data_IF_714933845249
#
_entry.id   IF_714933845249
#
_cell.length_a   1.000
_cell.length_b   1.000
_cell.length_c   1.000
_cell.angle_alpha   90.00
_cell.angle_beta   90.00
_cell.angle_gamma   90.00
#
_symmetry.space_group_name_H-M   'P 1'
#
loop_
_entity.id
_entity.type
_entity.pdbx_description
1 polymer ?
#
# COMPACT_ATOMS: atom_id res chain seq x y z
N UNK A 1 18.21 16.27 -5.40
CA UNK A 1 18.79 14.78 -5.23
C UNK A 1 17.08 14.05 -5.41
N UNK A 2 17.46 13.17 -7.16
CA UNK A 2 15.82 12.03 -7.25
C UNK A 2 16.43 11.06 -6.57
N UNK A 3 15.91 11.19 -5.16
CA UNK A 3 15.33 9.22 -4.54
C UNK A 3 14.38 8.70 -4.80
N UNK A 4 14.36 7.62 -4.68
CA UNK A 4 13.29 6.45 -4.58
C UNK A 4 12.84 7.26 -3.86
N UNK A 5 11.38 7.24 -3.81
CA UNK A 5 10.45 7.42 -2.82
C UNK A 5 9.05 6.44 -2.38
N UNK A 6 8.54 6.32 -1.48
CA UNK A 6 7.82 5.34 -1.08
C UNK A 6 6.24 5.70 -1.51
N UNK A 7 5.85 5.11 -2.22
CA UNK A 7 4.42 5.69 -3.08
C UNK A 7 3.49 5.47 -1.53
N UNK A 8 3.58 5.05 -0.81
CA UNK A 8 2.71 4.51 -0.10
C UNK A 8 2.60 6.08 1.21
N UNK A 9 3.93 6.22 1.67
CA UNK A 9 3.85 7.17 2.87
C UNK A 9 5.16 8.63 2.33
N UNK A 10 4.88 8.79 0.89
CA UNK A 10 5.85 9.55 0.17
C UNK A 10 6.95 9.97 0.73
N UNK A 11 7.25 9.44 1.54
CA UNK A 11 9.17 9.26 2.33
C UNK A 11 10.03 8.62 1.25
N UNK A 12 11.01 9.32 1.57
CA UNK A 12 12.25 8.99 0.86
C UNK A 12 12.84 7.49 1.60
N UNK A 13 13.14 6.43 0.48
CA UNK A 13 13.61 5.60 0.72
C UNK A 13 15.16 5.14 0.72
N UNK A 14 15.68 4.83 1.87
CA UNK A 14 17.04 4.65 2.15
C UNK A 14 18.13 3.58 1.93
N UNK A 15 19.18 3.38 1.04
CA UNK A 15 19.54 2.46 0.64
C UNK A 15 19.40 0.74 1.89
N UNK A 16 18.82 1.30 3.19
CA UNK A 16 18.85 0.38 4.32
C UNK A 16 17.36 -0.06 4.26
N UNK A 17 16.55 1.08 3.80
CA UNK A 17 15.36 0.43 3.67
C UNK A 17 14.74 -1.24 3.00
N UNK A 18 14.11 -1.82 3.59
CA UNK A 18 13.49 -3.28 2.77
C UNK A 18 12.41 -2.72 1.99
N UNK A 19 12.42 -2.65 0.69
CA UNK A 19 11.48 -2.44 -0.06
C UNK A 19 10.55 -3.35 -0.85
N UNK A 20 9.23 -2.93 -1.08
CA UNK A 20 8.33 -3.65 -2.41
C UNK A 20 8.44 -3.19 -3.37
N UNK A 21 8.43 -4.13 -4.84
CA UNK A 21 8.63 -3.32 -5.67
C UNK A 21 7.16 -3.72 -6.21
N UNK A 22 6.02 -2.66 -6.50
CA UNK A 22 4.72 -3.38 -7.50
C UNK A 22 4.67 -2.64 -8.31
N UNK A 23 4.49 -3.35 -9.60
CA UNK A 23 4.44 -2.39 -10.80
C UNK A 23 5.47 -1.66 -11.28
N UNK A 24 5.22 -0.49 -11.28
CA UNK A 24 6.32 0.74 -11.57
C UNK A 24 6.52 1.28 -10.03
N UNK A 25 5.96 1.09 -9.30
CA UNK A 25 6.34 1.79 -8.06
C UNK A 25 7.23 1.26 -7.18
N UNK A 26 7.45 1.62 -5.78
CA UNK A 26 8.51 1.50 -4.71
C UNK A 26 7.62 1.66 -3.59
N UNK A 27 7.66 0.75 -2.60
CA UNK A 27 6.90 1.00 -1.33
C UNK A 27 8.07 0.76 -0.20
N UNK A 28 7.88 1.00 1.04
CA UNK A 28 8.56 0.46 2.38
C UNK A 28 7.43 -0.88 2.38
N UNK A 29 8.00 -2.01 3.06
CA UNK A 29 7.87 -3.61 3.45
C UNK A 29 6.36 -2.79 4.49
N UNK A 30 6.71 -1.89 5.23
CA UNK A 30 5.27 -1.74 6.59
C UNK A 30 4.19 -0.62 5.30
N UNK A 31 4.70 -0.10 4.12
CA UNK A 31 3.72 0.51 3.70
C UNK A 31 2.93 -0.38 2.78
N UNK A 32 3.30 -1.36 2.15
CA UNK A 32 3.34 -2.72 1.53
C UNK A 32 2.24 -3.85 2.21
N UNK A 33 0.88 -2.81 2.87
CA UNK A 33 -0.14 -3.67 3.66
C UNK A 33 -1.34 -3.98 2.88
N UNK A 34 -1.98 -4.43 3.30
CA UNK A 34 -3.98 -4.69 3.10
C UNK A 34 -4.46 -3.44 3.80
N UNK A 35 -5.12 -2.86 2.85
CA UNK A 35 -5.45 -1.48 3.07
C UNK A 35 -7.00 -1.42 4.20
N UNK A 36 -7.34 -2.95 4.03
CA UNK A 36 -8.72 -3.04 5.46
C UNK A 36 -8.16 -3.86 6.56
N UNK A 37 -7.41 -4.37 6.54
CA UNK A 37 -7.14 -5.10 8.04
C UNK A 37 -5.19 -4.74 7.83
N UNK A 38 -4.75 -4.23 7.49
CA UNK A 38 -3.47 -3.56 7.42
C UNK A 38 -2.28 -4.23 7.93
N UNK A 39 -2.60 -5.81 7.30
CA UNK A 39 -1.75 -7.34 7.20
C UNK A 39 -1.01 -6.99 6.66
N UNK A 40 0.63 -6.95 6.60
CA UNK A 40 1.65 -6.84 5.46
C UNK A 40 1.51 -8.18 4.66
N UNK A 41 1.30 -7.73 3.32
CA UNK A 41 1.20 -8.89 2.00
C UNK A 41 2.94 -9.39 1.87
N UNK A 42 2.98 -10.65 2.19
CA UNK A 42 3.89 -11.60 1.73
C UNK A 42 4.24 -11.91 0.42
N UNK A 43 5.66 -12.22 0.20
CA UNK A 43 6.18 -12.76 -1.14
C UNK A 43 5.00 -13.97 -1.22
N UNK A 44 4.37 -14.81 -2.21
CA UNK A 44 3.83 -16.32 -2.19
C UNK A 44 2.81 -16.29 -1.81
N UNK A 45 2.03 -14.96 -1.30
CA UNK A 45 0.38 -14.28 -0.62
C UNK A 45 -0.43 -14.16 -2.03
N UNK A 46 -1.36 -14.57 -2.16
CA UNK A 46 -2.24 -13.74 -3.23
C UNK A 46 -3.03 -12.62 -2.46
N UNK A 47 -2.38 -11.42 -3.58
CA UNK A 47 -3.11 -9.85 -3.29
C UNK A 47 -3.71 -9.73 -4.90
N UNK A 48 -4.48 -8.53 -4.29
CA UNK A 48 -5.46 -7.95 -5.18
C UNK A 48 -5.02 -6.03 -5.07
N UNK A 49 -4.58 -6.14 -6.25
CA UNK A 49 -4.35 -4.57 -6.94
C UNK A 49 -5.50 -3.66 -7.30
N UNK A 50 -6.01 -2.81 -6.33
CA UNK A 50 -7.68 -2.25 -6.91
C UNK A 50 -7.40 -0.69 -7.42
N UNK A 51 -6.18 0.12 -6.67
CA UNK A 51 -5.41 1.50 -7.82
C UNK A 51 -4.05 1.59 -7.37
N UNK A 52 -3.20 2.06 -7.69
CA UNK A 52 -2.12 1.99 -7.74
C UNK A 52 -1.28 2.23 -6.92
N UNK A 53 -1.80 2.43 -6.14
CA UNK A 53 -1.19 2.09 -4.49
C UNK A 53 -1.89 1.48 -3.22
N UNK A 54 -3.42 1.30 -3.67
CA UNK A 54 -4.20 0.21 -2.81
C UNK A 54 -4.41 -0.70 -3.05
N UNK A 55 -3.57 -1.90 -2.04
CA UNK A 55 -3.37 -3.16 -2.20
C UNK A 55 -4.47 -4.12 -1.33
N UNK A 56 -4.92 -4.80 -1.85
CA UNK A 56 -6.03 -6.02 -0.39
C UNK A 56 -5.42 -7.10 -0.49
N UNK A 57 -5.52 -8.18 0.97
CA UNK A 57 -5.33 -9.59 0.53
C UNK A 57 -6.36 -10.55 0.41
N UNK A 58 -6.04 -11.60 -0.28
CA UNK A 58 -7.19 -12.68 -0.46
C UNK A 58 -8.35 -12.68 0.10
N UNK A 59 -8.00 -12.99 1.60
CA UNK A 59 -9.11 -12.49 2.58
C UNK A 59 -10.58 -11.36 2.07
N UNK A 60 -9.32 -10.28 2.63
CA UNK A 60 -10.74 -9.51 2.28
C UNK A 60 -10.95 -8.82 1.25
N UNK A 61 -10.37 -9.38 0.17
CA UNK A 61 -11.00 -9.10 -1.16
C UNK A 61 -12.40 -9.94 -1.43
N UNK A 62 -12.30 -11.33 -0.99
CA UNK A 62 -13.34 -12.05 -0.86
C UNK A 62 -14.58 -12.22 -0.26
N UNK A 63 -14.09 -11.27 0.77
CA UNK A 63 -15.36 -10.97 2.20
C UNK A 63 -15.96 -10.20 1.63
N UNK A 64 -15.56 -9.53 0.46
CA UNK A 64 -16.69 -8.09 0.03
C UNK A 64 -16.47 -7.06 0.96
N UNK A 65 -15.60 -6.67 1.87
CA UNK A 65 -15.71 -5.91 2.77
C UNK A 65 -15.48 -4.33 2.26
N UNK A 66 -15.93 -3.34 2.83
CA UNK A 66 -16.41 -2.16 2.02
C UNK A 66 -14.42 -1.23 2.03
N UNK A 67 -14.47 -0.58 1.03
CA UNK A 67 -12.77 -0.37 1.40
C UNK A 67 -12.49 0.79 2.12
N UNK A 68 -12.16 1.36 3.10
CA UNK A 68 -12.09 2.47 3.51
C UNK A 68 -11.48 3.41 2.67
N UNK A 69 -12.74 4.60 2.41
CA UNK A 69 -12.48 5.57 1.28
C UNK A 69 -12.11 6.09 1.47
N UNK A 70 -10.61 6.29 0.50
CA UNK A 70 -9.72 7.38 0.52
C UNK A 70 -10.18 8.60 0.47
N UNK A 71 -10.93 8.89 1.11
CA UNK A 71 -11.53 10.72 1.15
C UNK A 71 -10.66 11.31 2.05
N UNK A 72 -9.90 11.83 1.14
CA UNK A 72 -8.96 13.67 1.65
C UNK A 72 -10.18 14.02 2.47
N UNK A 73 -9.06 14.41 3.68
CA UNK A 73 -9.97 15.56 4.46
C UNK A 73 -11.20 16.79 3.58
N UNK A 74 -11.66 16.77 3.49
CA UNK A 74 -12.74 17.75 3.83
C UNK A 74 -12.73 18.15 4.97
N UNK A 75 -11.72 19.41 5.35
CA UNK A 75 -12.09 20.05 6.76
C UNK A 75 -13.34 20.98 6.32
N UNK A 76 -14.10 20.76 7.08
CA UNK A 76 -15.34 21.14 7.73
C UNK A 76 -15.05 21.94 8.44
N UNK A 77 -15.64 23.67 8.19
CA UNK A 77 -15.66 24.40 9.33
C UNK A 77 -15.61 24.90 10.62
#
# INVERSE_FOLDING_TARGET
RYGTKCSGCLQGISPQDLVRKARDKVFHLNCFTCLVCRKQLSTGEELYVLDDNKFVCKNDYLSGKPLPDVHHGHGHH
#
